data_IF_443839702555
#
_entry.id   IF_443839702555
#
_cell.length_a   1.000
_cell.length_b   1.000
_cell.length_c   1.000
_cell.angle_alpha   90.00
_cell.angle_beta   90.00
_cell.angle_gamma   90.00
#
_symmetry.space_group_name_H-M   'P 1'
#
loop_
_entity.id
_entity.type
_entity.pdbx_description
1 polymer ?
#
# COMPACT_ATOMS: atom_id res chain seq x y z
N UNK A 1 -16.95 72.45 19.48
CA UNK A 1 -17.58 70.89 19.20
C UNK A 1 -17.38 70.01 18.27
N UNK A 2 -16.19 69.06 18.56
CA UNK A 2 -15.25 68.52 17.56
C UNK A 2 -16.22 66.90 17.78
N UNK A 3 -16.71 65.77 16.64
CA UNK A 3 -16.60 64.45 16.47
C UNK A 3 -15.54 63.69 16.09
N UNK A 4 -15.19 63.23 16.53
CA UNK A 4 -14.17 61.85 16.38
C UNK A 4 -14.72 60.98 16.12
N UNK A 5 -13.95 60.66 14.67
CA UNK A 5 -14.26 59.79 13.83
C UNK A 5 -13.10 58.80 14.68
N UNK A 6 -13.66 57.27 14.75
CA UNK A 6 -12.67 56.20 14.92
C UNK A 6 -12.97 55.44 14.01
N UNK A 7 -11.45 55.38 13.51
CA UNK A 7 -10.86 54.31 12.28
C UNK A 7 -10.90 52.85 12.76
N UNK A 8 -11.95 51.78 12.88
CA UNK A 8 -11.34 50.61 13.59
C UNK A 8 -10.68 49.78 11.96
N UNK A 9 -9.29 49.53 12.49
CA UNK A 9 -8.57 48.75 11.23
C UNK A 9 -9.12 47.61 11.61
N UNK A 10 -9.56 47.02 10.89
CA UNK A 10 -9.86 45.44 10.49
C UNK A 10 -8.56 44.49 10.00
N UNK A 11 -7.97 43.54 11.21
CA UNK A 11 -7.13 42.79 10.58
C UNK A 11 -7.76 41.77 10.27
N UNK A 12 -7.01 41.67 8.95
CA UNK A 12 -7.35 40.23 8.10
C UNK A 12 -6.42 39.07 8.61
N UNK A 13 -6.85 38.26 9.25
CA UNK A 13 -5.65 37.09 9.71
C UNK A 13 -6.19 36.65 8.55
N UNK A 14 -4.72 36.10 8.24
CA UNK A 14 -4.82 34.93 6.97
C UNK A 14 -4.81 33.60 7.66
N UNK A 15 -6.16 32.72 6.85
CA UNK A 15 -5.68 31.65 7.20
C UNK A 15 -4.96 30.67 6.58
N UNK A 16 -3.46 30.57 6.49
CA UNK A 16 -2.74 29.51 5.82
C UNK A 16 -3.34 28.23 6.29
N UNK A 17 -3.92 28.20 5.05
CA UNK A 17 -4.30 26.29 4.58
C UNK A 17 -2.80 25.74 4.85
N UNK A 18 -1.97 24.66 5.13
CA UNK A 18 -0.83 23.89 5.08
C UNK A 18 -0.85 23.50 3.75
N UNK A 19 -0.39 23.67 2.70
CA UNK A 19 -0.36 22.81 1.14
C UNK A 19 -0.08 21.81 1.39
N UNK A 20 -0.39 20.53 1.21
CA UNK A 20 0.15 19.15 1.02
C UNK A 20 1.24 19.61 0.11
N UNK A 21 2.89 19.13 0.56
CA UNK A 21 3.77 18.80 -0.68
C UNK A 21 3.62 17.75 -1.30
N UNK A 22 3.34 17.78 -2.51
CA UNK A 22 3.19 16.47 -3.65
C UNK A 22 4.39 15.41 -2.96
N UNK A 23 3.38 14.16 -3.13
CA UNK A 23 4.80 13.26 -3.25
C UNK A 23 5.56 12.86 -3.79
N UNK A 24 6.88 12.49 -3.57
CA UNK A 24 8.04 12.16 -4.27
C UNK A 24 8.91 11.22 -3.48
N UNK A 25 9.17 11.07 -4.68
CA UNK A 25 10.80 9.89 -4.68
C UNK A 25 11.67 10.61 -4.58
N UNK A 26 12.88 10.16 -3.45
CA UNK A 26 14.45 10.36 -3.60
C UNK A 26 15.27 9.06 -2.81
N UNK A 27 16.58 10.02 -3.77
CA UNK A 27 17.55 8.37 -3.72
C UNK A 27 17.66 8.11 -4.99
N UNK A 28 18.82 7.34 -5.53
CA UNK A 28 18.60 6.45 -6.62
C UNK A 28 18.73 5.47 -6.78
N UNK A 29 17.82 4.92 -7.84
CA UNK A 29 17.58 2.75 -7.10
C UNK A 29 18.78 2.55 -8.27
N UNK A 30 19.95 1.83 -7.56
CA UNK A 30 20.97 0.93 -7.96
C UNK A 30 20.56 -0.41 -7.97
N UNK A 31 20.18 -1.35 -8.83
CA UNK A 31 19.78 -2.85 -9.00
C UNK A 31 21.20 -3.26 -8.81
N UNK A 32 20.99 -4.56 -8.07
CA UNK A 32 22.60 -5.49 -8.23
C UNK A 32 22.13 -6.95 -7.82
N UNK A 33 22.86 -7.66 -9.07
CA UNK A 33 23.95 -7.51 -10.04
C UNK A 33 23.45 -6.79 -11.31
N UNK A 34 24.34 -6.03 -11.13
CA UNK A 34 23.99 -5.25 -12.46
C UNK A 34 23.39 -6.37 -13.99
N UNK A 35 21.79 -6.36 -14.46
CA UNK A 35 21.02 -7.12 -15.00
C UNK A 35 20.47 -8.47 -14.48
N UNK A 36 20.52 -8.19 -13.23
CA UNK A 36 19.85 -8.91 -12.20
C UNK A 36 18.45 -8.78 -12.25
N UNK A 37 17.71 -8.01 -13.52
CA UNK A 37 16.17 -7.91 -13.72
C UNK A 37 15.87 -8.90 -14.71
N UNK A 38 17.01 -9.92 -15.17
CA UNK A 38 16.69 -10.65 -16.02
C UNK A 38 16.87 -12.15 -15.56
N UNK A 39 17.29 -12.50 -14.17
CA UNK A 39 16.87 -13.12 -13.43
C UNK A 39 15.69 -13.30 -12.66
N UNK A 40 14.67 -12.05 -12.61
CA UNK A 40 13.66 -11.78 -11.63
C UNK A 40 13.94 -11.69 -10.46
N UNK A 41 15.05 -11.14 -10.11
CA UNK A 41 15.67 -10.83 -8.80
C UNK A 41 16.59 -9.90 -8.41
N UNK A 42 16.32 -8.57 -8.01
CA UNK A 42 17.58 -8.15 -7.82
C UNK A 42 17.68 -7.73 -6.04
N UNK A 43 18.66 -6.79 -5.46
CA UNK A 43 19.48 -6.07 -4.48
C UNK A 43 19.56 -4.66 -4.73
N UNK A 44 18.43 -3.77 -3.61
CA UNK A 44 19.19 -2.52 -3.75
C UNK A 44 20.02 -2.38 -3.10
N UNK A 45 20.76 -1.27 -3.82
CA UNK A 45 22.48 -0.85 -3.23
C UNK A 45 22.10 0.28 -1.95
N UNK A 46 20.93 0.83 -2.59
CA UNK A 46 21.41 2.11 -1.71
C UNK A 46 19.76 2.31 -1.00
N UNK A 47 19.29 3.32 0.01
CA UNK A 47 18.27 3.34 0.88
C UNK A 47 16.98 4.10 -0.60
N UNK A 48 16.37 3.76 -0.74
CA UNK A 48 15.37 4.39 -1.84
C UNK A 48 14.04 5.37 -0.26
N UNK A 49 13.83 6.37 -0.72
CA UNK A 49 12.36 7.15 -0.23
C UNK A 49 11.95 7.32 -0.75
N UNK A 50 9.96 7.36 -0.10
CA UNK A 50 9.10 7.90 -0.90
C UNK A 50 8.65 8.61 -0.09
N UNK A 51 8.12 10.07 -0.25
CA UNK A 51 7.27 10.90 0.87
C UNK A 51 5.78 10.69 0.39
N UNK A 52 4.65 10.44 0.85
CA UNK A 52 3.50 10.41 0.62
C UNK A 52 2.51 11.85 0.73
N UNK A 53 1.98 11.85 0.09
CA UNK A 53 0.90 13.12 0.41
C UNK A 53 0.70 13.45 1.81
N UNK A 54 0.27 12.88 2.55
CA UNK A 54 0.53 12.84 3.95
C UNK A 54 1.50 13.43 4.62
N UNK A 55 2.55 13.30 3.76
CA UNK A 55 3.88 13.60 4.53
C UNK A 55 4.73 12.52 5.33
N UNK A 56 4.45 11.27 5.23
CA UNK A 56 4.93 10.39 6.00
C UNK A 56 6.08 9.76 4.72
N UNK A 57 7.10 9.42 5.13
CA UNK A 57 8.33 9.06 4.71
C UNK A 57 8.07 7.53 4.74
N UNK A 58 8.21 6.53 3.66
CA UNK A 58 8.08 5.25 3.34
C UNK A 58 9.93 5.15 2.90
N UNK A 59 10.54 4.03 3.79
CA UNK A 59 12.37 3.93 3.05
C UNK A 59 12.36 2.51 2.91
N UNK A 60 12.69 2.22 1.78
CA UNK A 60 13.27 0.84 1.60
C UNK A 60 15.09 0.72 2.03
N UNK A 61 15.25 -0.07 2.61
CA UNK A 61 16.74 0.24 3.23
C UNK A 61 17.82 -0.69 2.06
N UNK A 62 18.75 -0.42 1.93
CA UNK A 62 20.17 -1.03 1.39
C UNK A 62 20.23 -2.32 1.66
N UNK A 63 20.53 -2.86 0.41
CA UNK A 63 20.33 -4.93 1.19
C UNK A 63 18.91 -5.33 0.70
N UNK A 64 17.76 -4.72 0.35
CA UNK A 64 16.31 -5.20 0.05
C UNK A 64 16.46 -6.12 -0.78
N UNK A 65 16.15 -7.35 -0.90
CA UNK A 65 15.41 -7.95 -2.36
C UNK A 65 14.29 -7.24 -2.89
N UNK A 66 14.30 -7.46 -4.07
CA UNK A 66 12.57 -7.03 -4.90
C UNK A 66 13.08 -8.06 -5.80
N UNK A 67 11.64 -8.55 -5.90
CA UNK A 67 11.37 -9.33 -7.49
C UNK A 67 11.00 -8.21 -8.73
N UNK A 68 10.50 -7.15 -8.54
CA UNK A 68 10.18 -6.01 -8.84
C UNK A 68 8.35 -5.90 -8.94
N UNK A 69 7.65 -5.63 -9.28
CA UNK A 69 6.46 -5.61 -9.27
C UNK A 69 6.02 -7.49 -9.92
N UNK A 70 5.39 -8.12 -8.97
CA UNK A 70 5.12 -9.47 -9.27
C UNK A 70 4.15 -9.12 -10.01
N UNK A 71 3.98 -9.73 -11.33
CA UNK A 71 3.08 -9.26 -12.31
C UNK A 71 2.71 -10.29 -12.85
N UNK A 72 1.04 -10.61 -12.85
CA UNK A 72 0.77 -12.06 -13.57
C UNK A 72 1.23 -11.96 -14.82
N UNK A 73 1.48 -13.07 -15.79
CA UNK A 73 2.04 -12.63 -17.08
C UNK A 73 0.82 -12.58 -17.95
N UNK A 74 -0.78 -12.80 -17.77
CA UNK A 74 -1.87 -12.06 -18.13
C UNK A 74 -1.63 -11.27 -18.41
N UNK A 75 -0.98 -10.03 -17.72
CA UNK A 75 -1.48 -8.93 -17.17
C UNK A 75 -0.35 -7.97 -17.61
N UNK A 76 0.91 -8.36 -17.73
CA UNK A 76 2.27 -7.62 -18.53
C UNK A 76 2.01 -7.26 -19.94
N UNK A 77 1.26 -7.67 -20.89
CA UNK A 77 0.18 -6.69 -22.12
C UNK A 77 0.02 -5.57 -21.67
N UNK A 78 -0.65 -5.61 -21.08
CA UNK A 78 -1.25 -4.03 -20.20
C UNK A 78 -0.16 -3.28 -19.32
N UNK A 79 0.27 -4.07 -18.26
CA UNK A 79 0.60 -3.47 -17.35
C UNK A 79 2.56 -3.42 -17.48
N UNK A 80 2.85 -4.25 -18.59
CA UNK A 80 4.53 -3.96 -18.41
C UNK A 80 5.04 -5.02 -17.72
N UNK A 81 6.57 -4.76 -17.95
CA UNK A 81 6.98 -5.99 -17.24
C UNK A 81 7.65 -5.83 -15.49
N UNK A 82 7.64 -7.13 -14.94
CA UNK A 82 8.21 -6.61 -13.13
C UNK A 82 8.94 -5.36 -12.88
N UNK A 83 10.39 -5.58 -13.94
CA UNK A 83 11.42 -4.34 -14.11
C UNK A 83 11.29 -2.98 -14.61
N UNK A 84 10.09 -2.69 -15.04
CA UNK A 84 9.70 -1.70 -15.57
C UNK A 84 10.12 -0.34 -14.93
N UNK A 85 11.27 0.65 -15.92
CA UNK A 85 11.58 1.70 -15.09
C UNK A 85 10.84 2.68 -14.59
N UNK A 86 9.70 2.61 -14.87
CA UNK A 86 8.02 3.51 -14.42
C UNK A 86 7.77 2.93 -13.54
N UNK A 87 7.89 1.91 -12.87
CA UNK A 87 7.13 1.54 -11.84
C UNK A 87 7.99 0.44 -10.66
N UNK A 88 9.03 0.00 -10.85
CA UNK A 88 10.64 -0.59 -9.88
C UNK A 88 10.42 0.13 -8.85
N UNK A 89 10.93 1.60 -8.40
CA UNK A 89 11.04 2.13 -7.56
C UNK A 89 9.36 1.91 -6.54
N UNK A 90 8.35 1.71 -7.28
CA UNK A 90 7.08 1.55 -7.11
C UNK A 90 7.14 0.24 -5.71
N UNK A 91 7.92 -0.65 -6.77
CA UNK A 91 8.03 -2.17 -6.00
C UNK A 91 8.61 -2.39 -5.19
N UNK A 92 9.80 -1.41 -4.88
CA UNK A 92 10.41 -1.80 -4.15
C UNK A 92 10.39 -1.27 -2.52
N UNK A 93 9.43 -0.22 -2.93
CA UNK A 93 8.40 0.44 -1.54
C UNK A 93 7.47 -0.38 -1.31
N UNK A 94 6.68 -0.84 -2.22
CA UNK A 94 5.59 -2.48 -1.40
C UNK A 94 6.42 -3.59 -0.72
N UNK A 95 7.50 -4.16 -1.76
CA UNK A 95 7.85 -5.73 -0.95
C UNK A 95 8.67 -4.84 0.37
N UNK A 96 9.39 -4.25 0.33
CA UNK A 96 9.76 -3.34 1.62
C UNK A 96 8.31 -3.77 3.00
N UNK A 97 7.62 -3.26 2.80
CA UNK A 97 6.78 -3.06 3.34
C UNK A 97 5.92 -4.20 3.48
N UNK A 98 6.12 -4.96 2.77
CA UNK A 98 4.86 -6.54 3.09
C UNK A 98 5.74 -7.54 3.54
N UNK A 99 7.18 -7.38 3.53
CA UNK A 99 8.55 -8.33 4.18
C UNK A 99 7.95 -7.89 5.98
N UNK A 100 7.98 -6.29 6.24
CA UNK A 100 8.39 -5.74 7.18
C UNK A 100 6.89 -5.96 7.86
N UNK A 101 5.65 -5.98 7.46
CA UNK A 101 4.69 -5.73 8.41
C UNK A 101 4.38 -4.55 9.55
N UNK A 102 5.19 -3.30 9.53
CA UNK A 102 5.42 -1.74 10.20
C UNK A 102 4.84 -1.18 9.86
N UNK A 103 3.70 -1.45 9.13
CA UNK A 103 2.02 -0.63 8.18
C UNK A 103 1.35 -1.78 8.15
N UNK A 104 -0.42 -1.56 8.05
CA UNK A 104 -0.89 -2.50 7.98
C UNK A 104 -1.06 -2.82 5.76
N UNK A 105 -1.47 -3.63 5.36
CA UNK A 105 -1.70 -4.52 4.19
C UNK A 105 -2.16 -3.27 3.64
N UNK A 106 -3.30 -2.92 4.04
CA UNK A 106 -4.14 -2.10 3.59
C UNK A 106 -3.26 -0.47 3.19
N UNK A 107 -2.77 -0.20 3.77
CA UNK A 107 -1.76 1.48 3.97
C UNK A 107 -0.23 0.89 3.12
N UNK A 108 0.19 -0.20 3.02
CA UNK A 108 1.16 -0.58 2.06
C UNK A 108 0.92 -0.74 0.60
N UNK A 109 -0.40 -1.62 0.29
CA UNK A 109 -1.04 -1.68 -0.58
C UNK A 109 -1.33 0.13 -1.41
N UNK A 110 -2.06 0.56 -0.49
CA UNK A 110 -1.79 2.01 -0.92
C UNK A 110 -0.66 2.76 -1.20
N UNK A 111 0.19 2.68 -0.36
CA UNK A 111 1.30 3.64 -1.36
C UNK A 111 1.96 3.27 -2.23
N UNK A 112 1.72 1.99 -2.50
CA UNK A 112 2.51 1.42 -4.17
C UNK A 112 1.21 2.39 -5.37
N UNK A 113 0.07 2.87 -4.73
CA UNK A 113 -0.57 3.64 -5.91
C UNK A 113 -0.03 4.32 -6.05
N UNK A 114 0.33 5.23 -5.12
CA UNK A 114 0.76 6.69 -4.89
C UNK A 114 1.93 6.56 -5.48
N UNK A 115 2.80 5.96 -5.05
CA UNK A 115 3.97 5.86 -6.02
C UNK A 115 4.01 5.82 -7.11
N UNK A 116 3.35 5.08 -7.92
CA UNK A 116 3.25 4.55 -8.63
C UNK A 116 2.91 6.12 -9.92
N UNK A 117 1.85 6.95 -9.19
CA UNK A 117 1.51 8.28 -9.76
C UNK A 117 2.79 9.29 -10.15
N UNK A 118 3.82 8.98 -8.94
CA UNK A 118 4.62 9.63 -9.08
C UNK A 118 5.63 9.37 -10.09
N UNK A 119 5.93 8.39 -10.04
CA UNK A 119 6.49 7.50 -11.58
C UNK A 119 5.84 7.66 -12.79
N UNK A 120 5.11 8.58 -12.92
CA UNK A 120 4.25 9.07 -13.67
C UNK A 120 3.03 7.86 -14.91
N UNK A 121 3.04 6.69 -14.19
CA UNK A 121 2.12 5.77 -14.38
C UNK A 121 0.55 6.80 -14.50
N UNK A 122 0.37 6.40 -15.52
CA UNK A 122 -1.36 6.93 -15.71
C UNK A 122 -2.18 6.20 -14.49
N UNK A 123 -2.94 7.08 -14.10
CA UNK A 123 -3.91 7.26 -13.07
C UNK A 123 -4.83 5.70 -13.31
N UNK A 124 -5.14 5.41 -14.83
CA UNK A 124 -5.95 4.18 -15.08
C UNK A 124 -5.09 2.93 -14.64
N UNK A 125 -4.04 2.76 -15.72
CA UNK A 125 -2.91 1.59 -15.10
C UNK A 125 -2.92 1.80 -13.15
N UNK A 126 -2.36 2.82 -12.62
CA UNK A 126 -2.02 3.07 -11.59
C UNK A 126 -2.87 2.43 -10.39
N UNK A 127 -4.50 2.92 -10.78
CA UNK A 127 -5.98 1.94 -9.98
C UNK A 127 -6.03 0.35 -10.34
N UNK A 128 -5.84 0.35 -11.55
CA UNK A 128 -5.41 -1.34 -12.08
C UNK A 128 -4.71 -2.14 -11.10
N UNK A 129 -3.52 -1.55 -11.33
CA UNK A 129 -2.55 -2.29 -10.67
C UNK A 129 -2.89 -2.05 -8.78
N UNK A 130 -3.61 -1.46 -8.37
CA UNK A 130 -4.01 -1.14 -7.27
C UNK A 130 -5.31 -2.77 -6.83
N UNK A 131 -5.95 -2.34 -7.99
CA UNK A 131 -7.19 -3.42 -7.56
C UNK A 131 -6.29 -4.80 -7.37
N UNK A 132 -5.22 -5.17 -8.06
CA UNK A 132 -4.32 -6.31 -8.23
C UNK A 132 -3.63 -6.91 -6.66
N UNK A 133 -3.26 -5.73 -6.48
CA UNK A 133 -2.81 -6.48 -5.05
C UNK A 133 -3.57 -5.90 -3.79
N UNK A 134 -4.63 -5.87 -4.05
CA UNK A 134 -6.00 -5.35 -3.21
C UNK A 134 -6.26 -6.90 -2.79
N UNK A 135 -6.36 -7.75 -4.17
CA UNK A 135 -7.02 -8.82 -4.52
C UNK A 135 -6.02 -9.97 -4.22
N UNK A 136 -4.57 -9.87 -4.45
CA UNK A 136 -3.91 -10.95 -4.85
C UNK A 136 -2.34 -10.61 -4.29
N UNK A 137 -2.70 -9.93 -3.58
CA UNK A 137 -0.93 -9.29 -2.64
C UNK A 137 -1.01 -9.63 -1.70
N UNK A 138 0.26 -9.89 -0.63
CA UNK A 138 0.33 -10.74 0.53
C UNK A 138 -0.83 -9.84 1.38
N UNK A 139 -1.32 -10.21 2.74
CA UNK A 139 -2.19 -9.36 3.73
C UNK A 139 -1.79 -10.06 5.04
N UNK A 140 -1.68 -9.03 5.62
CA UNK A 140 -1.31 -9.57 7.64
C UNK A 140 -2.22 -8.98 8.66
N UNK A 141 -2.42 -9.60 9.32
CA UNK A 141 -3.34 -8.80 10.68
C UNK A 141 -2.45 -9.02 11.42
N UNK A 142 -2.52 -7.72 12.27
CA UNK A 142 -1.50 -7.80 14.12
C UNK A 142 -2.48 -8.36 15.00
N UNK A 143 -1.95 -9.31 15.50
CA UNK A 143 -2.56 -10.24 16.40
C UNK A 143 -2.02 -9.57 17.74
N UNK A 144 -2.84 -9.11 18.45
CA UNK A 144 -2.84 -8.79 19.95
C UNK A 144 -3.69 -9.61 21.00
N UNK A 145 -3.23 -10.05 21.80
CA UNK A 145 -3.85 -10.55 23.11
C UNK A 145 -4.88 -10.40 23.37
N UNK A 146 -5.30 -11.79 23.69
CA UNK A 146 -6.81 -11.71 24.15
C UNK A 146 -6.80 -11.43 26.14
N UNK A 147 -7.82 -12.09 25.99
CA UNK A 147 -8.14 -11.94 27.92
C UNK A 147 -7.61 -12.99 28.40
N UNK A 148 -7.09 -12.45 29.82
CA UNK A 148 -6.43 -13.67 30.63
C UNK A 148 -6.78 -14.76 31.02
N UNK A 149 -6.48 -16.05 30.56
CA UNK A 149 -6.97 -17.02 30.83
C UNK A 149 -5.94 -17.98 31.85
N UNK A 150 -5.52 -17.61 32.57
CA UNK A 150 -4.63 -18.19 33.76
C UNK A 150 -3.28 -18.33 33.19
N UNK A 151 -2.37 -18.54 34.44
CA UNK A 151 -0.63 -18.49 34.55
C UNK A 151 0.18 -18.91 33.13
N UNK A 152 -0.17 -19.85 32.01
CA UNK A 152 -0.11 -20.41 31.09
C UNK A 152 -0.67 -20.66 30.24
N UNK A 153 -1.56 -19.48 29.69
CA UNK A 153 -2.97 -19.60 29.08
C UNK A 153 -1.61 -18.49 27.61
N UNK A 154 -1.94 -19.14 26.09
CA UNK A 154 -1.51 -18.82 25.01
C UNK A 154 -2.09 -17.33 24.33
N UNK A 155 -3.13 -17.27 25.14
CA UNK A 155 -4.01 -16.03 24.96
C UNK A 155 -3.49 -14.50 25.54
N UNK A 156 -2.78 -15.14 26.35
CA UNK A 156 -2.34 -14.40 27.66
C UNK A 156 -0.67 -14.10 27.54
N UNK A 157 -0.21 -14.88 26.28
CA UNK A 157 1.35 -14.90 25.93
C UNK A 157 1.42 -13.84 25.38
N UNK A 158 2.90 -12.58 25.49
CA UNK A 158 3.03 -11.55 24.60
C UNK A 158 4.17 -11.61 24.27
N UNK A 159 4.75 -11.50 23.05
CA UNK A 159 5.96 -11.01 22.81
C UNK A 159 6.57 -9.76 23.81
N UNK A 160 8.29 -9.57 23.38
CA UNK A 160 8.57 -8.83 24.34
C UNK A 160 8.03 -7.53 24.05
N UNK A 161 7.97 -7.05 23.43
CA UNK A 161 7.26 -5.89 23.01
C UNK A 161 5.60 -5.57 23.34
N UNK A 162 5.43 -6.59 23.76
CA UNK A 162 3.71 -6.72 23.75
C UNK A 162 2.55 -7.43 22.50
N UNK A 163 3.28 -7.64 21.45
CA UNK A 163 2.32 -7.95 20.19
C UNK A 163 2.34 -9.48 20.15
N UNK A 164 1.28 -10.18 19.79
CA UNK A 164 1.31 -11.55 19.71
C UNK A 164 1.53 -12.32 18.30
N UNK A 165 1.94 -11.32 17.48
CA UNK A 165 2.64 -11.80 15.92
C UNK A 165 1.83 -11.22 15.19
N UNK A 166 1.76 -12.14 13.80
CA UNK A 166 1.01 -11.78 13.25
C UNK A 166 0.25 -13.00 11.97
N UNK A 167 -1.06 -12.84 11.98
CA UNK A 167 -1.09 -14.04 10.98
C UNK A 167 -1.37 -13.28 9.41
N UNK A 168 -0.85 -14.31 8.71
CA UNK A 168 -0.68 -13.73 7.27
C UNK A 168 -0.78 -14.65 6.14
N UNK A 169 -1.11 -14.09 4.95
CA UNK A 169 -1.56 -14.64 4.01
C UNK A 169 -0.36 -14.91 3.03
N UNK A 170 0.54 -15.09 1.98
CA UNK A 170 1.51 -14.90 1.03
C UNK A 170 0.24 -13.90 0.00
N UNK A 171 0.93 -14.00 -1.17
CA UNK A 171 0.75 -13.41 -2.33
C UNK A 171 -0.11 -14.45 -2.66
N UNK A 172 -1.64 -14.38 -3.78
CA UNK A 172 -2.38 -15.44 -4.45
C UNK A 172 -2.66 -14.25 -5.62
N UNK A 173 -2.37 -14.91 -6.88
CA UNK A 173 -3.12 -13.86 -7.72
C UNK A 173 -3.97 -15.12 -8.90
N UNK A 174 -3.72 -16.22 -8.47
CA UNK A 174 -4.92 -17.31 -9.00
C UNK A 174 -6.11 -17.06 -9.34
N UNK A 175 -7.03 -15.90 -8.49
CA UNK A 175 -8.44 -15.84 -8.39
C UNK A 175 -9.23 -15.88 -10.25
N UNK A 176 -9.46 -16.45 -10.57
CA UNK A 176 -9.82 -16.50 -12.43
C UNK A 176 -10.33 -14.63 -12.81
N UNK A 177 -10.92 -14.75 -11.43
CA UNK A 177 -12.57 -13.21 -11.92
C UNK A 177 -11.43 -12.34 -11.65
N UNK A 178 -9.59 -12.18 -11.18
CA UNK A 178 -8.79 -11.24 -11.31
C UNK A 178 -9.04 -11.01 -12.58
N UNK A 179 -8.88 -11.38 -13.67
CA UNK A 179 -8.15 -11.06 -14.78
C UNK A 179 -8.82 -10.06 -15.86
N UNK A 180 -10.06 -10.57 -15.71
CA UNK A 180 -11.31 -10.10 -16.26
C UNK A 180 -11.41 -8.54 -15.55
N UNK A 181 -11.80 -8.59 -13.98
CA UNK A 181 -11.83 -7.25 -13.86
C UNK A 181 -11.28 -6.29 -13.91
N UNK A 182 -9.68 -7.02 -13.79
CA UNK A 182 -9.00 -5.73 -14.07
C UNK A 182 -8.95 -5.12 -15.62
N UNK A 183 -9.07 -6.38 -16.42
CA UNK A 183 -9.50 -5.50 -17.98
C UNK A 183 -10.60 -4.90 -17.78
N UNK A 184 -11.79 -4.91 -17.60
CA UNK A 184 -12.74 -3.85 -17.24
C UNK A 184 -12.55 -2.58 -16.38
N UNK A 185 -11.78 -3.12 -15.42
CA UNK A 185 -11.26 -1.96 -14.86
C UNK A 185 -10.47 -0.56 -15.33
N UNK A 186 -9.21 -1.34 -16.37
CA UNK A 186 -8.50 -0.39 -17.17
C UNK A 186 -9.50 0.24 -18.50
N UNK A 187 -10.51 -0.73 -18.49
CA UNK A 187 -10.73 -0.38 -20.21
C UNK A 187 -11.70 0.87 -19.74
N UNK A 188 -12.43 0.81 -18.45
CA UNK A 188 -13.09 2.22 -18.20
C UNK A 188 -12.69 3.04 -17.56
N UNK A 189 -11.40 3.35 -17.18
CA UNK A 189 -10.46 4.12 -16.98
C UNK A 189 -9.88 5.11 -18.03
N UNK A 190 -9.64 4.00 -19.01
CA UNK A 190 -8.79 4.43 -20.27
C UNK A 190 -9.91 5.94 -21.05
N UNK A 191 -10.82 4.98 -20.93
CA UNK A 191 -12.44 5.99 -21.16
C UNK A 191 -12.44 6.83 -20.47
N UNK A 192 -12.77 6.87 -19.36
CA UNK A 192 -12.52 8.24 -18.34
C UNK A 192 -12.45 8.15 -17.20
N UNK A 193 -10.69 9.01 -16.86
CA UNK A 193 -9.74 8.44 -16.02
C UNK A 193 -10.74 8.60 -14.22
N UNK A 194 -11.60 9.41 -14.56
CA UNK A 194 -12.56 9.67 -13.42
C UNK A 194 -13.40 8.48 -13.14
N UNK A 195 -13.87 7.77 -14.11
CA UNK A 195 -15.11 6.97 -13.66
C UNK A 195 -14.87 5.98 -12.65
N UNK A 196 -13.88 5.67 -11.90
CA UNK A 196 -14.01 4.75 -10.60
C UNK A 196 -12.91 5.76 -9.56
N UNK A 197 -13.73 6.15 -8.38
CA UNK A 197 -12.70 6.47 -7.03
C UNK A 197 -12.27 5.09 -6.68
N UNK A 198 -11.25 5.71 -5.78
CA UNK A 198 -10.31 4.43 -4.86
C UNK A 198 -11.37 3.44 -3.78
N UNK A 199 -12.47 4.29 -3.32
CA UNK A 199 -13.19 3.78 -2.40
C UNK A 199 -13.93 2.70 -3.25
N UNK A 200 -14.28 2.47 -4.95
CA UNK A 200 -14.76 1.64 -5.66
C UNK A 200 -14.37 0.76 -6.34
N UNK A 201 -12.59 0.94 -6.13
CA UNK A 201 -11.65 -0.13 -6.74
C UNK A 201 -11.67 -0.64 -5.51
N UNK A 202 -11.72 -0.39 -3.93
CA UNK A 202 -11.69 -1.29 -2.90
C UNK A 202 -13.16 -1.96 -2.72
N UNK A 203 -14.45 -1.47 -2.86
CA UNK A 203 -15.18 -1.87 -3.01
C UNK A 203 -15.43 -3.37 -3.83
N UNK A 204 -15.26 -3.01 -5.36
CA UNK A 204 -15.00 -4.06 -6.27
C UNK A 204 -13.51 -5.41 -5.68
N UNK A 205 -12.51 -4.99 -4.79
CA UNK A 205 -11.88 -6.10 -4.64
C UNK A 205 -12.17 -6.85 -3.59
N UNK A 206 -13.43 -6.45 -2.76
CA UNK A 206 -14.43 -6.91 -1.72
C UNK A 206 -14.97 -8.18 -2.37
N UNK A 207 -16.08 -7.54 -3.47
CA UNK A 207 -16.63 -8.38 -4.30
C UNK A 207 -16.35 -9.58 -4.81
N UNK A 208 -14.88 -9.76 -5.40
CA UNK A 208 -13.91 -10.55 -6.28
C UNK A 208 -13.64 -11.12 -4.80
N UNK A 209 -13.71 -11.14 -3.49
CA UNK A 209 -13.31 -11.56 -2.67
C UNK A 209 -14.38 -12.21 -1.53
N UNK A 210 -15.37 -12.62 -1.58
CA UNK A 210 -16.68 -12.39 -0.73
C UNK A 210 -15.95 -13.64 0.46
N UNK A 211 -16.48 -12.48 1.59
CA UNK A 211 -16.02 -13.15 3.11
C UNK A 211 -14.68 -13.23 3.51
N UNK A 212 -13.72 -12.91 2.54
CA UNK A 212 -12.53 -12.79 2.87
C UNK A 212 -12.17 -12.32 4.23
N UNK A 213 -11.02 -13.22 4.94
CA UNK A 213 -10.81 -12.90 6.30
C UNK A 213 -10.23 -11.41 6.30
N UNK A 214 -9.17 -11.36 6.04
CA UNK A 214 -8.58 -9.90 5.62
C UNK A 214 -9.69 -8.61 5.30
N UNK A 215 -10.03 -8.53 4.59
CA UNK A 215 -11.32 -7.45 3.97
C UNK A 215 -12.32 -7.40 5.50
N UNK A 216 -12.75 -8.52 5.59
CA UNK A 216 -13.90 -8.25 6.60
C UNK A 216 -13.53 -8.29 8.35
N UNK A 217 -11.81 -8.40 8.64
CA UNK A 217 -11.18 -7.45 10.16
C UNK A 217 -10.86 -6.34 9.51
N UNK A 218 -10.37 -5.84 10.69
CA UNK A 218 -9.72 -4.46 10.78
C UNK A 218 -8.10 -4.72 10.26
N UNK A 219 -7.12 -3.78 11.39
CA UNK A 219 -5.75 -3.96 10.83
C UNK A 219 -5.24 -4.95 11.91
N UNK A 220 -5.97 -5.11 13.23
CA UNK A 220 -5.54 -5.84 14.14
C UNK A 220 -6.80 -7.12 14.46
N UNK A 221 -6.17 -8.29 15.44
CA UNK A 221 -7.48 -9.30 15.58
C UNK A 221 -7.15 -9.52 17.05
N UNK A 222 -7.81 -9.58 18.14
CA UNK A 222 -7.87 -9.93 19.66
C UNK A 222 -8.02 -11.59 19.38
N UNK A 223 -7.04 -12.17 19.36
CA UNK A 223 -7.21 -13.52 19.79
C UNK A 223 -7.31 -14.35 21.21
N UNK A 224 -9.29 -14.25 20.14
CA UNK A 224 -9.99 -15.56 21.74
C UNK A 224 -9.79 -16.70 21.63
N UNK A 225 -10.16 -17.36 22.76
CA UNK A 225 -10.03 -18.78 22.79
C UNK A 225 -10.66 -19.51 21.64
N UNK A 226 -11.92 -19.22 21.18
CA UNK A 226 -11.56 -20.29 19.23
C UNK A 226 -10.83 -19.61 18.10
N UNK A 227 -10.46 -18.26 17.98
CA UNK A 227 -9.68 -18.06 16.82
C UNK A 227 -8.31 -18.69 16.93
N UNK A 228 -7.94 -19.26 17.55
CA UNK A 228 -6.58 -19.50 18.17
C UNK A 228 -6.03 -20.75 17.05
N UNK A 229 -6.90 -21.04 16.51
CA UNK A 229 -6.67 -22.44 15.32
C UNK A 229 -7.62 -22.39 14.07
N UNK A 230 -7.10 -22.03 12.55
CA UNK A 230 -7.28 -22.41 11.41
C UNK A 230 -5.99 -21.60 10.70
#
# INVERSE_FOLDING_TARGET
MNPSWFRTLATAAALLTPTLAPAQFSGDLVLWPKGCEAAGQCIIKEALRFKDASGTVWEAKAGLKTDGASIPGVFQPFIGSPFETRFIKAAVIHDHYCDRHVRSWRMTHRVFYDALLDQGVSQAKAKTMYLAVLVGGPKWIRLIAGNACGKNCINAMKSVTGDTGFQTRPADYSLPALAPAMQEVLTQLEANPNALTLEQIEERAQQLMPGDFYFANGDTLVVTGEDAIQ
#
